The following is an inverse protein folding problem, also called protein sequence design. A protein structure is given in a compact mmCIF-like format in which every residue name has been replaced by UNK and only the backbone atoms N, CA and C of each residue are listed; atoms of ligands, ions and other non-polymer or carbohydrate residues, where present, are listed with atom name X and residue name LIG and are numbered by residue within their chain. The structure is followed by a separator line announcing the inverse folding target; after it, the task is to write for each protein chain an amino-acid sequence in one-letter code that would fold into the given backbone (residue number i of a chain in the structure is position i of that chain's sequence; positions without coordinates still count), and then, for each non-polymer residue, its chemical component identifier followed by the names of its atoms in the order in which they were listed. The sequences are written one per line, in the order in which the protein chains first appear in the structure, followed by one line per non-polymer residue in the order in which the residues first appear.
data_IF_841285251412
#
_entry.id   IF_841285251412
#
_cell.length_a   1.000
_cell.length_b   1.000
_cell.length_c   1.000
_cell.angle_alpha   90.00
_cell.angle_beta   90.00
_cell.angle_gamma   90.00
#
_symmetry.space_group_name_H-M   'P 1'
#
loop_
_entity.id
_entity.type
_entity.pdbx_description
1 polymer ?
#
# COMPACT_ATOMS: atom_id res chain seq x y z
N UNK A 1 83.89 18.05 9.44
CA UNK A 1 82.94 18.23 8.41
C UNK A 1 82.18 17.02 8.91
N UNK A 2 80.78 17.65 9.52
CA UNK A 2 79.83 17.33 9.23
C UNK A 2 78.43 17.59 10.16
N UNK A 3 77.14 18.18 9.89
CA UNK A 3 76.08 19.08 10.41
C UNK A 3 75.54 17.99 11.10
N UNK A 4 74.36 19.07 11.73
CA UNK A 4 73.43 18.20 12.31
C UNK A 4 72.28 17.60 11.98
N UNK A 5 71.15 17.56 12.31
CA UNK A 5 69.57 17.79 13.03
C UNK A 5 68.82 16.70 12.94
N UNK A 6 67.87 16.83 13.75
CA UNK A 6 66.43 16.48 14.02
C UNK A 6 65.56 16.60 13.43
N UNK A 7 64.70 15.96 13.23
CA UNK A 7 63.01 15.77 12.73
C UNK A 7 62.35 14.85 12.66
N UNK A 8 61.59 14.75 13.26
CA UNK A 8 59.68 15.09 13.16
C UNK A 8 59.45 13.91 12.35
N UNK A 9 58.17 13.55 12.78
CA UNK A 9 56.78 12.71 12.96
C UNK A 9 56.19 12.42 11.30
N UNK A 10 56.11 11.11 10.92
CA UNK A 10 54.55 10.64 10.25
C UNK A 10 54.14 9.75 10.64
N UNK A 11 52.81 9.38 11.00
CA UNK A 11 51.87 8.93 10.44
C UNK A 11 51.86 7.81 9.13
N UNK A 12 51.06 6.75 10.16
CA UNK A 12 49.69 5.97 8.93
C UNK A 12 50.40 4.80 8.75
N UNK A 13 50.48 3.62 8.51
CA UNK A 13 49.11 2.47 8.03
C UNK A 13 48.84 1.62 8.89
N UNK A 14 47.44 1.66 8.72
CA UNK A 14 46.57 0.43 9.05
C UNK A 14 47.01 -1.05 8.27
N UNK A 15 46.64 -1.72 9.35
CA UNK A 15 46.47 -3.62 8.71
C UNK A 15 45.71 -4.19 9.95
N UNK A 16 44.55 -4.58 9.57
CA UNK A 16 43.17 -5.32 10.43
C UNK A 16 43.75 -6.57 10.68
N UNK A 17 43.08 -6.45 12.07
CA UNK A 17 42.37 -8.17 12.35
C UNK A 17 42.06 -7.61 13.68
N UNK A 18 40.68 -7.75 13.82
CA UNK A 18 39.69 -7.79 14.95
C UNK A 18 38.67 -8.56 14.78
N UNK A 19 38.60 -9.99 14.56
CA UNK A 19 37.87 -10.95 15.11
C UNK A 19 37.32 -10.87 16.58
N UNK A 20 35.87 -10.97 16.33
CA UNK A 20 35.01 -10.86 17.83
C UNK A 20 35.01 -9.68 18.83
N UNK A 21 34.77 -8.34 18.88
CA UNK A 21 34.30 -7.60 19.93
C UNK A 21 32.99 -8.22 19.94
N UNK A 22 32.42 -8.92 21.41
CA UNK A 22 31.32 -9.17 22.05
C UNK A 22 30.82 -7.81 22.23
N UNK A 23 29.27 -7.87 21.54
CA UNK A 23 28.52 -6.51 22.10
C UNK A 23 28.47 -6.19 23.79
N UNK A 24 29.51 -6.20 24.24
CA UNK A 24 29.56 -5.28 25.92
C UNK A 24 30.76 -4.55 26.25
N UNK A 25 30.30 -3.41 26.64
CA UNK A 25 31.34 -2.45 27.28
C UNK A 25 30.88 -1.07 25.87
N UNK A 26 30.19 -0.36 25.92
CA UNK A 26 30.30 1.35 25.57
C UNK A 26 29.95 1.58 26.92
N UNK A 27 31.36 2.31 27.34
CA UNK A 27 30.89 3.03 28.62
C UNK A 27 30.82 4.60 27.98
N UNK A 28 29.76 4.92 27.72
CA UNK A 28 29.08 6.37 27.96
C UNK A 28 28.40 6.49 29.32
N UNK A 29 28.67 7.62 29.82
CA UNK A 29 27.70 8.10 31.11
C UNK A 29 26.53 8.55 30.60
N UNK A 30 25.45 7.97 30.35
CA UNK A 30 24.22 7.98 29.88
C UNK A 30 23.60 7.30 31.05
N UNK A 31 22.36 8.02 31.68
CA UNK A 31 21.52 7.39 32.75
C UNK A 31 20.64 6.19 32.13
N UNK A 32 20.59 5.10 32.87
CA UNK A 32 20.12 3.90 32.30
C UNK A 32 18.55 3.91 31.59
N UNK A 33 18.20 4.75 31.58
CA UNK A 33 17.01 5.22 31.08
C UNK A 33 17.20 5.91 29.36
N UNK A 34 18.03 6.70 29.26
CA UNK A 34 18.52 7.06 27.72
C UNK A 34 19.20 5.64 26.95
N UNK A 35 20.18 5.35 27.52
CA UNK A 35 20.39 3.79 26.83
C UNK A 35 19.56 2.63 26.28
N UNK A 36 18.56 2.43 26.96
CA UNK A 36 17.63 1.74 27.02
C UNK A 36 16.63 2.43 25.89
N UNK A 37 16.29 3.76 25.54
CA UNK A 37 15.48 4.34 24.69
C UNK A 37 16.12 4.35 23.31
N UNK A 38 17.21 4.94 23.68
CA UNK A 38 18.38 4.44 22.14
C UNK A 38 18.61 3.26 21.36
N UNK A 39 18.11 2.36 22.56
CA UNK A 39 18.32 0.29 21.99
C UNK A 39 17.05 0.30 21.17
N UNK A 40 15.72 0.88 21.75
CA UNK A 40 14.57 0.96 21.47
C UNK A 40 14.22 1.34 20.18
N UNK A 41 14.59 2.43 19.84
CA UNK A 41 14.71 3.38 18.52
C UNK A 41 15.04 2.94 17.51
N UNK A 42 16.58 2.08 17.80
CA UNK A 42 17.28 1.41 17.08
C UNK A 42 17.32 0.13 16.36
N UNK A 43 17.02 -0.96 17.72
CA UNK A 43 15.91 -1.73 16.82
C UNK A 43 14.97 -1.54 16.01
N UNK A 44 13.78 -1.16 16.53
CA UNK A 44 12.79 -0.58 15.34
C UNK A 44 12.94 0.14 14.08
N UNK A 45 14.30 0.84 13.95
CA UNK A 45 14.31 1.38 13.09
C UNK A 45 15.41 0.89 11.95
N UNK A 46 15.78 -1.07 12.65
CA UNK A 46 16.38 -1.93 11.55
C UNK A 46 15.38 -2.98 11.65
N UNK A 47 13.99 -2.51 11.91
CA UNK A 47 13.19 -4.28 12.00
C UNK A 47 12.37 -3.96 10.16
N UNK A 48 12.89 -5.31 9.69
CA UNK A 48 12.44 -5.73 8.75
C UNK A 48 11.35 -6.15 8.33
N UNK A 49 9.84 -5.95 8.38
CA UNK A 49 9.02 -6.96 8.60
C UNK A 49 8.14 -6.99 7.31
N UNK A 50 8.10 -8.29 7.51
CA UNK A 50 7.61 -9.43 5.80
C UNK A 50 6.11 -9.00 6.46
N UNK A 51 5.24 -8.87 5.42
CA UNK A 51 4.01 -9.09 5.34
C UNK A 51 3.83 -10.33 4.83
N UNK A 52 3.07 -11.59 5.14
CA UNK A 52 2.85 -12.99 4.16
C UNK A 52 2.07 -12.47 3.28
N UNK A 53 2.46 -13.00 2.36
CA UNK A 53 1.70 -13.19 0.57
C UNK A 53 0.17 -13.69 1.18
N UNK A 54 -0.27 -12.83 0.64
CA UNK A 54 -1.82 -12.94 0.56
C UNK A 54 -2.36 -14.16 -0.63
N UNK A 55 -2.99 -15.00 -0.44
CA UNK A 55 -3.07 -16.05 -1.48
C UNK A 55 -4.68 -15.91 -2.44
N UNK A 56 -5.08 -16.28 -3.58
CA UNK A 56 -5.79 -16.48 -4.01
C UNK A 56 -7.65 -16.93 -3.33
N UNK A 57 -8.07 -16.29 -2.56
CA UNK A 57 -9.66 -16.64 -1.52
C UNK A 57 -8.98 -16.18 -0.41
N UNK A 58 -8.09 -15.87 0.15
CA UNK A 58 -8.21 -15.02 1.31
C UNK A 58 -9.06 -14.22 1.69
N UNK A 59 -9.50 -14.51 2.89
CA UNK A 59 -10.44 -13.95 3.31
C UNK A 59 -10.05 -12.18 4.04
N UNK A 60 -9.09 -12.74 4.79
CA UNK A 60 -8.18 -11.81 5.40
C UNK A 60 -6.73 -11.32 5.58
N UNK A 61 -6.15 -10.38 5.30
CA UNK A 61 -4.93 -10.39 5.64
C UNK A 61 -4.23 -10.80 6.46
N UNK A 62 -3.09 -11.80 6.16
CA UNK A 62 -2.56 -12.07 7.90
C UNK A 62 -1.90 -11.04 8.33
N UNK A 63 -2.02 -10.72 9.41
CA UNK A 63 -0.51 -9.96 9.99
C UNK A 63 1.12 -10.58 9.99
N UNK A 64 1.75 -9.53 9.81
CA UNK A 64 3.22 -10.01 10.18
C UNK A 64 3.82 -10.01 11.69
N UNK A 65 4.56 -11.26 11.64
CA UNK A 65 5.13 -11.71 12.76
C UNK A 65 6.14 -10.33 13.23
N UNK A 66 6.18 -10.38 14.54
CA UNK A 66 6.97 -9.13 15.32
C UNK A 66 7.74 -9.98 16.88
N UNK A 67 8.34 -9.76 17.16
CA UNK A 67 9.23 -10.42 18.39
C UNK A 67 8.14 -10.29 19.43
N UNK A 68 8.18 -11.35 19.94
CA UNK A 68 7.01 -11.62 20.92
C UNK A 68 6.87 -10.38 22.29
N UNK A 69 8.29 -9.64 22.48
CA UNK A 69 8.26 -8.09 23.18
C UNK A 69 7.78 -6.75 22.31
N UNK A 70 6.97 -7.03 21.26
CA UNK A 70 6.69 -6.31 20.51
C UNK A 70 4.47 -6.09 20.10
N UNK A 71 4.52 -5.57 20.24
CA UNK A 71 2.77 -5.31 19.55
C UNK A 71 3.22 -4.53 17.94
N UNK A 72 2.28 -5.14 17.34
CA UNK A 72 1.64 -4.63 15.59
C UNK A 72 0.63 -4.70 15.45
N UNK A 73 -0.15 -3.52 14.64
CA UNK A 73 -1.13 -3.03 14.55
C UNK A 73 -1.10 -2.43 13.13
N UNK A 74 -2.38 -2.79 12.17
CA UNK A 74 -2.64 -2.74 10.74
C UNK A 74 -3.09 -0.85 11.42
N UNK A 75 -2.78 0.24 10.45
CA UNK A 75 -3.02 1.67 10.52
C UNK A 75 -3.82 1.84 9.08
N UNK A 76 -3.51 1.25 8.04
CA UNK A 76 -4.23 1.28 7.06
C UNK A 76 -3.64 1.03 5.67
N UNK A 77 -4.09 1.43 4.98
CA UNK A 77 -3.52 1.29 3.01
C UNK A 77 -4.33 2.17 2.07
N UNK A 78 -3.70 2.34 1.30
CA UNK A 78 -4.12 3.60 0.19
C UNK A 78 -5.11 2.83 -0.87
N UNK A 79 -6.22 1.83 -0.28
CA UNK A 79 -6.77 0.97 -1.15
C UNK A 79 -7.84 0.41 0.16
N UNK A 80 -8.54 1.25 0.85
CA UNK A 80 -9.41 1.06 1.89
C UNK A 80 -10.54 -0.40 1.38
N UNK A 81 -10.94 0.18 -0.22
CA UNK A 81 -12.28 -0.95 -0.96
C UNK A 81 -11.58 -2.30 -0.91
N UNK A 82 -10.19 -2.25 -1.18
CA UNK A 82 -9.61 -3.52 -1.12
C UNK A 82 -8.75 -4.48 0.38
N UNK A 83 -8.90 -3.71 1.31
CA UNK A 83 -8.58 -4.26 2.32
C UNK A 83 -8.88 -3.46 2.89
N UNK A 84 -10.04 -3.80 4.07
CA UNK A 84 -11.02 -3.32 5.13
C UNK A 84 -9.72 -3.01 6.53
N UNK A 85 -10.19 -1.80 7.43
CA UNK A 85 -9.72 -1.81 8.59
C UNK A 85 -9.56 -2.75 9.84
N UNK A 86 -10.65 -3.61 9.57
CA UNK A 86 -10.77 -5.01 9.92
C UNK A 86 -10.10 -6.03 9.83
N UNK A 87 -8.83 -6.08 8.50
CA UNK A 87 -8.54 -6.62 7.29
C UNK A 87 -8.76 -7.43 6.76
N UNK A 88 -10.60 -7.27 6.50
CA UNK A 88 -11.06 -8.11 5.31
C UNK A 88 -11.05 -7.99 4.11
N UNK A 89 -10.48 -8.99 3.20
CA UNK A 89 -10.36 -9.03 1.92
C UNK A 89 -11.62 -8.90 0.90
N UNK A 90 -11.50 -7.95 0.40
CA UNK A 90 -12.52 -7.66 -0.67
C UNK A 90 -11.90 -8.06 -2.06
N UNK A 91 -11.50 -8.95 -2.54
CA UNK A 91 -11.53 -9.53 -4.07
C UNK A 91 -10.88 -8.74 -4.86
N UNK A 92 -10.44 -8.35 -5.84
CA UNK A 92 -10.60 -6.74 -6.96
C UNK A 92 -10.61 -7.47 -7.81
N UNK A 93 -11.11 -7.37 -9.55
CA UNK A 93 -11.32 -7.71 -10.49
C UNK A 93 -9.84 -8.21 -10.75
N UNK A 94 -8.93 -7.89 -10.55
CA UNK A 94 -7.50 -7.97 -10.99
C UNK A 94 -6.63 -7.91 -10.16
N UNK A 95 -5.31 -8.38 -10.22
CA UNK A 95 -4.43 -8.64 -9.44
C UNK A 95 -3.91 -6.96 -9.07
N UNK A 96 -4.07 -6.45 -7.65
CA UNK A 96 -3.86 -5.27 -7.76
C UNK A 96 -2.84 -4.95 -6.35
N UNK A 97 -2.06 -3.74 -6.75
CA UNK A 97 -0.90 -3.97 -5.72
C UNK A 97 -1.61 -2.69 -4.77
N UNK A 98 -1.40 -2.99 -3.29
CA UNK A 98 -2.08 -2.16 -2.31
C UNK A 98 -0.27 -1.98 -1.50
N UNK A 99 -0.38 -0.65 -1.04
CA UNK A 99 0.19 -0.21 -0.04
C UNK A 99 -0.25 -0.22 1.42
N UNK A 100 0.24 -1.28 2.42
CA UNK A 100 -0.01 -1.22 3.38
C UNK A 100 1.01 -0.65 4.31
N UNK A 101 0.28 -0.21 5.55
CA UNK A 101 0.89 0.21 6.70
C UNK A 101 0.59 -0.05 8.44
N UNK A 102 1.58 -0.46 9.01
CA UNK A 102 1.71 -0.66 10.11
C UNK A 102 2.44 -0.03 11.14
N UNK A 103 2.06 0.37 12.74
CA UNK A 103 2.30 0.73 13.65
C UNK A 103 2.86 -0.80 14.24
N UNK A 104 4.21 -0.28 14.79
CA UNK A 104 5.54 -1.31 15.66
C UNK A 104 5.57 -0.66 17.38
N UNK A 105 4.80 -1.32 18.43
CA UNK A 105 5.54 -0.30 19.63
C UNK A 105 6.23 -1.62 19.88
N UNK A 106 7.10 -1.04 21.02
CA UNK A 106 8.28 -1.83 22.14
C UNK A 106 8.36 -0.99 23.33
N UNK A 107 7.39 -1.83 24.51
CA UNK A 107 7.77 -0.45 25.55
C UNK A 107 6.76 1.06 24.87
N UNK A 108 7.49 1.83 25.49
CA UNK A 108 6.61 3.44 25.11
C UNK A 108 6.93 3.90 23.75
N UNK A 109 8.22 3.23 22.80
CA UNK A 109 8.62 3.26 21.76
C UNK A 109 7.90 3.15 20.69
N UNK A 110 7.19 3.73 19.58
CA UNK A 110 6.54 3.49 18.16
C UNK A 110 7.13 3.78 17.14
N UNK A 111 6.91 2.76 16.12
CA UNK A 111 7.35 3.43 14.95
C UNK A 111 6.29 2.82 13.72
N UNK A 112 5.65 3.55 12.86
CA UNK A 112 5.20 3.43 12.06
C UNK A 112 6.46 2.90 10.62
N UNK A 113 5.67 2.68 9.72
CA UNK A 113 5.88 1.94 8.60
C UNK A 113 6.13 2.97 7.13
N UNK A 114 6.88 2.43 6.49
CA UNK A 114 7.48 3.82 5.22
C UNK A 114 6.11 3.23 4.12
N UNK A 115 4.84 2.77 4.02
CA UNK A 115 4.37 1.62 3.29
C UNK A 115 4.88 0.77 2.88
N UNK A 116 4.58 -0.67 2.78
CA UNK A 116 4.69 -1.81 2.49
C UNK A 116 3.99 -2.51 1.19
N UNK A 117 4.29 -2.24 0.16
CA UNK A 117 3.19 -3.08 -1.25
C UNK A 117 2.88 -4.80 -1.32
N UNK A 118 1.64 -4.92 -1.26
CA UNK A 118 1.35 -6.36 -1.02
C UNK A 118 0.55 -6.54 -2.48
N UNK A 119 0.46 -7.71 -2.82
CA UNK A 119 -0.24 -7.53 -4.23
C UNK A 119 -1.57 -8.74 -3.73
N UNK A 120 -2.73 -7.84 -3.73
CA UNK A 120 -3.66 -8.75 -3.13
C UNK A 120 -3.90 -9.63 -4.88
N UNK A 121 -4.31 -10.94 -5.01
CA UNK A 121 -4.71 -11.67 -5.97
C UNK A 121 -6.06 -11.10 -6.35
N UNK A 122 -6.00 -11.01 -7.71
CA UNK A 122 -7.71 -10.72 -8.33
C UNK A 122 -8.27 -11.89 -9.09
N UNK A 123 -9.85 -11.63 -8.86
CA UNK A 123 -10.63 -12.61 -9.92
C UNK A 123 -10.08 -12.91 -11.05
N UNK A 124 -9.71 -12.18 -11.83
CA UNK A 124 -9.59 -12.58 -13.38
C UNK A 124 -7.72 -11.69 -12.97
N UNK A 125 -6.88 -12.77 -13.79
CA UNK A 125 -5.69 -13.07 -13.88
C UNK A 125 -5.15 -12.00 -15.05
N UNK A 126 -5.91 -11.70 -15.98
CA UNK A 126 -6.06 -11.05 -17.15
C UNK A 126 -7.39 -10.30 -17.76
N UNK A 127 -7.54 -9.65 -18.70
CA UNK A 127 -8.72 -9.35 -19.57
C UNK A 127 -8.98 -11.02 -19.99
N UNK A 128 -10.39 -11.27 -19.99
CA UNK A 128 -11.11 -12.05 -20.51
C UNK A 128 -11.38 -12.62 -22.16
N UNK A 129 -11.53 -11.43 -22.44
CA UNK A 129 -11.71 -11.17 -23.99
C UNK A 129 -10.53 -10.18 -24.66
N UNK A 130 -10.98 -9.28 -25.57
CA UNK A 130 -10.53 -8.55 -26.46
C UNK A 130 -10.90 -7.31 -26.02
N UNK A 131 -11.73 -6.53 -25.33
CA UNK A 131 -12.07 -5.02 -24.99
C UNK A 131 -10.68 -4.77 -24.14
N UNK A 132 -9.90 -3.21 -24.10
CA UNK A 132 -8.90 -3.03 -23.75
C UNK A 132 -9.22 -2.27 -22.92
N UNK A 133 -8.63 -0.98 -21.74
CA UNK A 133 -9.48 -0.70 -20.70
C UNK A 133 -9.78 0.70 -21.33
N UNK A 134 -10.97 1.69 -21.03
CA UNK A 134 -11.10 2.26 -21.42
C UNK A 134 -10.40 3.72 -21.11
N UNK A 135 -10.02 4.96 -22.04
CA UNK A 135 -9.67 5.97 -21.57
C UNK A 135 -10.55 7.31 -20.87
N UNK A 136 -10.27 7.10 -19.24
CA UNK A 136 -11.26 8.37 -18.99
C UNK A 136 -10.21 9.00 -17.57
N UNK A 137 -10.70 10.06 -17.33
CA UNK A 137 -10.14 11.17 -16.15
C UNK A 137 -11.05 11.35 -14.83
N UNK A 138 -10.64 10.30 -13.60
CA UNK A 138 -9.22 10.08 -13.44
C UNK A 138 -9.33 8.12 -14.17
N UNK A 139 -8.45 7.82 -14.46
CA UNK A 139 -8.44 6.66 -15.12
C UNK A 139 -9.41 5.62 -13.74
N UNK A 140 -10.10 4.84 -14.52
CA UNK A 140 -10.79 3.35 -13.95
C UNK A 140 -9.45 2.78 -13.14
N UNK A 141 -10.28 2.44 -11.96
CA UNK A 141 -9.14 1.84 -10.95
C UNK A 141 -8.99 0.11 -11.10
N UNK A 142 -10.23 -0.46 -11.93
CA UNK A 142 -10.42 -1.98 -12.11
C UNK A 142 -10.57 -2.08 -13.69
N UNK A 143 -10.35 -3.01 -14.29
CA UNK A 143 -11.01 -3.20 -15.45
C UNK A 143 -10.47 -4.62 -15.64
N UNK A 144 -11.21 -5.51 -16.35
CA UNK A 144 -11.45 -6.77 -17.15
C UNK A 144 -12.41 -6.78 -18.29
N UNK A 145 -11.56 -7.29 -19.23
CA UNK A 145 -12.09 -6.77 -21.35
C UNK A 145 -12.85 -7.93 -21.01
N UNK A 146 -14.48 -7.80 -21.60
CA UNK A 146 -14.64 -9.23 -22.55
C UNK A 146 -14.60 -9.44 -23.51
N UNK A 147 -15.44 -9.56 -24.27
CA UNK A 147 -15.87 -10.06 -25.79
C UNK A 147 -17.14 -9.14 -26.18
N UNK A 148 -17.58 -8.47 -27.41
CA UNK A 148 -18.38 -8.13 -28.06
C UNK A 148 -18.33 -6.24 -27.49
N UNK A 149 -19.18 -5.69 -27.49
CA UNK A 149 -19.82 -4.11 -27.87
C UNK A 149 -21.24 -3.66 -27.96
N UNK A 150 -21.09 -2.60 -27.21
CA UNK A 150 -22.35 -2.07 -26.76
C UNK A 150 -22.92 -1.10 -27.39
N UNK A 151 -23.52 -0.82 -28.25
CA UNK A 151 -24.29 0.02 -29.54
C UNK A 151 -25.53 0.47 -28.97
N UNK A 152 -25.26 2.01 -28.77
CA UNK A 152 -26.49 2.39 -28.32
C UNK A 152 -27.94 2.36 -29.93
N UNK A 153 -28.82 1.98 -29.42
CA UNK A 153 -30.05 2.12 -30.47
C UNK A 153 -31.02 3.42 -30.43
N UNK A 154 -31.89 2.84 -30.74
CA UNK A 154 -33.35 3.86 -30.57
C UNK A 154 -34.12 3.60 -29.67
N UNK A 155 -34.28 2.14 -29.52
CA UNK A 155 -34.85 1.43 -28.43
C UNK A 155 -33.93 1.54 -27.21
N UNK A 156 -32.89 2.27 -26.65
CA UNK A 156 -32.12 2.13 -25.77
C UNK A 156 -32.65 3.26 -24.74
N UNK A 157 -32.64 2.39 -23.27
CA UNK A 157 -33.33 3.70 -22.37
C UNK A 157 -32.07 3.62 -21.06
N UNK A 158 -32.75 4.85 -20.25
CA UNK A 158 -32.21 4.90 -19.00
C UNK A 158 -33.31 3.38 -17.87
N UNK A 159 -32.43 2.73 -17.25
CA UNK A 159 -33.93 1.91 -16.44
C UNK A 159 -33.83 2.41 -14.95
N UNK A 160 -34.52 2.56 -14.19
CA UNK A 160 -34.44 2.64 -13.13
C UNK A 160 -34.99 1.60 -12.07
N UNK A 161 -34.25 0.96 -11.17
CA UNK A 161 -35.27 0.26 -9.50
C UNK A 161 -36.60 1.03 -9.31
N UNK A 162 -37.63 0.78 -9.23
CA UNK A 162 -38.56 1.04 -8.94
C UNK A 162 -39.23 1.72 -7.49
N UNK A 163 -37.93 0.30 -6.81
CA UNK A 163 -37.54 0.86 -5.46
C UNK A 163 -37.35 1.85 -4.67
N UNK A 164 -36.41 2.46 -5.82
CA UNK A 164 -35.68 3.64 -5.99
C UNK A 164 -35.65 4.63 -6.97
N UNK A 165 -36.99 4.80 -7.23
CA UNK A 165 -37.11 5.91 -8.28
C UNK A 165 -37.02 7.16 -8.00
N UNK A 166 -37.67 7.55 -6.39
CA UNK A 166 -37.41 8.97 -6.04
C UNK A 166 -36.14 9.17 -5.90
N UNK A 167 -35.08 8.54 -5.60
CA UNK A 167 -33.76 8.98 -5.41
C UNK A 167 -33.29 9.24 -6.36
N UNK A 168 -33.36 8.19 -7.39
CA UNK A 168 -32.68 8.15 -9.02
C UNK A 168 -33.10 8.82 -9.68
N UNK A 169 -33.96 9.76 -9.53
CA UNK A 169 -35.46 10.24 -10.98
C UNK A 169 -33.70 11.49 -11.00
N UNK A 170 -33.46 12.10 -10.26
CA UNK A 170 -33.36 13.66 -10.24
C UNK A 170 -32.00 13.17 -11.47
N UNK A 171 -31.08 12.30 -10.38
CA UNK A 171 -29.69 11.65 -11.13
C UNK A 171 -29.95 11.44 -12.93
N UNK A 172 -31.13 10.51 -13.23
CA UNK A 172 -31.51 9.47 -14.37
C UNK A 172 -31.87 11.40 -15.36
N UNK A 173 -32.23 12.16 -15.00
CA UNK A 173 -33.32 13.25 -16.08
C UNK A 173 -31.39 14.25 -16.02
N UNK A 174 -30.73 14.58 -15.13
CA UNK A 174 -29.04 15.41 -15.73
C UNK A 174 -28.63 14.25 -16.53
N UNK A 175 -28.56 12.80 -16.59
CA UNK A 175 -27.93 12.30 -17.14
C UNK A 175 -28.24 12.02 -18.76
N UNK A 176 -29.76 12.10 -18.62
CA UNK A 176 -30.38 11.94 -20.14
C UNK A 176 -30.35 13.94 -20.86
N UNK A 177 -30.24 14.44 -20.28
CA UNK A 177 -29.81 16.09 -20.52
C UNK A 177 -28.59 15.63 -21.46
N UNK A 178 -27.44 15.52 -20.24
CA UNK A 178 -25.56 15.37 -20.65
C UNK A 178 -25.44 14.59 -21.79
N UNK A 179 -26.53 13.65 -22.18
CA UNK A 179 -26.69 12.55 -23.22
C UNK A 179 -26.85 12.96 -24.45
N UNK A 180 -27.97 13.87 -24.41
CA UNK A 180 -28.44 14.29 -25.54
C UNK A 180 -27.72 15.60 -25.96
N UNK A 181 -26.93 16.45 -24.68
CA UNK A 181 -25.80 17.48 -25.00
C UNK A 181 -24.65 16.65 -26.01
N UNK A 182 -23.90 15.82 -25.47
CA UNK A 182 -23.19 15.24 -26.30
C UNK A 182 -23.32 14.90 -27.19
N UNK A 183 -24.10 13.87 -27.18
CA UNK A 183 -24.13 12.98 -28.29
C UNK A 183 -25.80 13.12 -29.44
N UNK A 184 -26.54 14.19 -28.90
CA UNK A 184 -27.37 14.87 -30.31
C UNK A 184 -28.52 14.06 -30.19
N UNK A 185 -28.74 12.91 -28.94
CA UNK A 185 -29.87 12.30 -28.86
C UNK A 185 -30.39 11.96 -27.87
N UNK A 186 -31.84 11.47 -27.98
CA UNK A 186 -32.92 11.57 -26.98
C UNK A 186 -32.87 10.17 -26.02
N UNK A 187 -33.32 10.32 -25.51
CA UNK A 187 -32.51 8.93 -24.30
C UNK A 187 -34.13 8.85 -23.47
N UNK A 188 -34.93 7.74 -23.55
CA UNK A 188 -35.55 7.73 -22.08
C UNK A 188 -35.73 7.18 -21.18
N UNK A 189 -36.29 7.91 -20.43
CA UNK A 189 -36.17 7.22 -18.57
C UNK A 189 -37.27 5.93 -18.26
N UNK A 190 -36.90 4.92 -18.16
CA UNK A 190 -38.13 4.17 -17.71
C UNK A 190 -38.10 3.49 -15.92
N UNK A 191 -38.90 2.91 -15.77
CA UNK A 191 -39.07 2.01 -13.92
C UNK A 191 -40.00 0.62 -14.41
#
# INVERSE_FOLDING_TARGET
MKKAKLKILSLLTVATVISSISLNTISALATGNDIAIQSEEKVLSTLNLVVPTINKGDAKLQMPKVSSDMEIEFIGCDYQEIIDSDLTINEPLVDTKVTVDFRVKQGETSLETKGIEVTVPGKYSKNIGANTKPEVIPSLREWVGKDGDFQIADSSRIVLDGNYEAELSKTAEIFKEDYKDILGKDIEIIT
#
